data_IF_861517262258
#
_entry.id   IF_861517262258
#
_cell.length_a   1.000
_cell.length_b   1.000
_cell.length_c   1.000
_cell.angle_alpha   90.00
_cell.angle_beta   90.00
_cell.angle_gamma   90.00
#
_symmetry.space_group_name_H-M   'P 1'
#
loop_
_entity.id
_entity.type
_entity.pdbx_description
1 polymer ?
#
# COMPACT_ATOMS: atom_id res chain seq x y z
N UNK A 1 -24.56 9.17 -11.40
CA UNK A 1 -24.04 9.51 -10.74
C UNK A 1 -23.64 7.83 -9.66
N UNK A 2 -22.95 7.48 -10.30
CA UNK A 2 -23.72 5.81 -9.65
C UNK A 2 -22.68 5.46 -8.77
N UNK A 3 -22.82 5.25 -7.33
CA UNK A 3 -22.11 5.48 -6.51
C UNK A 3 -22.69 3.61 -6.33
N UNK A 4 -21.09 2.75 -6.43
CA UNK A 4 -20.67 1.73 -7.02
C UNK A 4 -19.97 1.12 -5.51
N UNK A 5 -20.11 0.10 -4.84
CA UNK A 5 -19.78 -0.52 -3.71
C UNK A 5 -18.94 -1.61 -4.86
N UNK A 6 -17.92 -2.13 -4.68
CA UNK A 6 -16.88 -2.82 -5.28
C UNK A 6 -15.84 -3.76 -4.68
N UNK A 7 -16.56 -4.88 -4.92
CA UNK A 7 -16.01 -6.36 -3.94
C UNK A 7 -15.40 -7.29 -5.58
N UNK A 8 -14.24 -7.38 -5.33
CA UNK A 8 -13.23 -8.43 -6.07
C UNK A 8 -12.07 -9.19 -5.52
N UNK A 9 -12.43 -10.25 -5.90
CA UNK A 9 -11.83 -11.21 -5.69
C UNK A 9 -11.07 -12.22 -6.22
N UNK A 10 -9.57 -12.10 -6.21
CA UNK A 10 -8.85 -13.29 -7.25
C UNK A 10 -8.20 -14.43 -6.51
N UNK A 11 -8.21 -15.45 -6.98
CA UNK A 11 -8.10 -16.73 -6.92
C UNK A 11 -6.91 -16.69 -7.06
N UNK A 12 -5.87 -17.35 -6.09
CA UNK A 12 -4.31 -16.85 -6.28
C UNK A 12 -3.85 -18.81 -6.69
N UNK A 13 -4.40 -19.23 -7.68
CA UNK A 13 -3.44 -20.77 -8.03
C UNK A 13 -2.87 -20.25 -9.08
N UNK A 14 -1.50 -19.65 -8.70
CA UNK A 14 -0.37 -20.35 -9.70
C UNK A 14 0.82 -20.07 -8.64
N UNK A 15 1.49 -20.88 -8.46
CA UNK A 15 3.02 -20.69 -8.17
C UNK A 15 4.43 -20.14 -9.58
N UNK A 16 4.46 -19.15 -8.99
CA UNK A 16 5.72 -17.97 -9.16
C UNK A 16 5.94 -16.91 -8.17
N UNK A 17 6.78 -17.17 -7.28
CA UNK A 17 7.75 -16.52 -6.09
C UNK A 17 8.63 -15.64 -7.13
N UNK A 18 8.04 -14.21 -7.34
CA UNK A 18 9.16 -13.41 -7.43
C UNK A 18 9.77 -12.57 -6.15
N UNK A 19 11.19 -12.82 -6.59
CA UNK A 19 11.63 -11.91 -5.18
C UNK A 19 11.58 -10.66 -5.61
N UNK A 20 11.04 -9.82 -4.85
CA UNK A 20 10.97 -8.39 -4.85
C UNK A 20 12.25 -7.83 -3.63
N UNK A 21 13.29 -7.76 -4.16
CA UNK A 21 14.50 -7.18 -3.12
C UNK A 21 14.04 -5.48 -2.91
N UNK A 22 13.52 -5.42 -1.43
CA UNK A 22 13.63 -4.05 -0.88
C UNK A 22 15.14 -3.28 -0.18
N UNK A 23 15.65 -2.89 -0.77
CA UNK A 23 16.90 -1.99 -0.24
C UNK A 23 16.27 -0.90 1.34
N UNK A 24 15.94 -1.30 2.22
CA UNK A 24 15.67 -0.06 2.96
C UNK A 24 17.07 -0.45 4.00
N UNK A 25 17.98 -0.11 3.92
CA UNK A 25 19.13 0.03 5.40
C UNK A 25 18.85 0.93 5.95
N UNK A 26 17.86 0.60 6.96
CA UNK A 26 18.11 2.20 8.00
C UNK A 26 19.58 2.01 8.69
N UNK A 27 20.36 2.55 8.44
CA UNK A 27 21.43 2.55 8.77
C UNK A 27 21.47 4.13 10.15
N UNK A 28 20.65 3.09 11.30
CA UNK A 28 21.08 3.74 12.65
C UNK A 28 22.59 4.07 12.84
N UNK A 29 23.40 4.59 12.14
CA UNK A 29 24.68 5.22 12.98
C UNK A 29 24.06 5.35 14.50
N UNK A 30 25.24 5.32 15.40
CA UNK A 30 24.85 6.20 16.59
C UNK A 30 24.85 8.09 16.63
N UNK A 31 24.11 8.05 15.30
CA UNK A 31 24.68 9.63 15.41
C UNK A 31 23.30 10.27 15.78
N UNK A 32 23.29 10.89 16.73
CA UNK A 32 22.14 12.08 17.09
C UNK A 32 21.69 13.01 15.87
N UNK A 33 20.52 12.93 15.52
CA UNK A 33 19.66 14.14 14.86
C UNK A 33 19.82 15.34 15.91
N UNK A 34 19.98 16.18 15.50
CA UNK A 34 20.03 17.41 16.54
C UNK A 34 18.63 17.92 16.18
N UNK A 35 17.54 17.59 17.27
CA UNK A 35 16.23 17.95 17.30
C UNK A 35 16.37 19.06 18.80
N UNK A 36 16.28 20.38 18.53
CA UNK A 36 16.39 21.13 19.11
C UNK A 36 15.66 21.01 20.30
N UNK A 37 15.54 20.92 21.61
CA UNK A 37 14.66 21.16 22.60
C UNK A 37 15.78 19.89 24.33
N UNK A 38 15.89 21.39 25.35
CA UNK A 38 16.27 21.35 26.31
C UNK A 38 17.06 19.92 27.01
N UNK A 39 18.12 19.98 26.71
CA UNK A 39 19.58 18.80 27.72
C UNK A 39 18.22 17.61 28.26
N UNK A 40 18.58 16.72 27.57
CA UNK A 40 18.13 15.52 27.70
C UNK A 40 17.69 14.49 26.59
N UNK A 41 18.44 13.26 27.25
CA UNK A 41 18.77 12.14 26.34
C UNK A 41 17.61 11.77 26.05
N UNK A 42 16.92 11.35 24.88
CA UNK A 42 15.59 11.05 24.41
C UNK A 42 16.28 9.49 23.48
N UNK A 43 15.29 8.24 23.84
CA UNK A 43 15.31 6.97 23.36
C UNK A 43 14.15 7.03 22.23
N UNK A 44 14.68 6.68 20.98
CA UNK A 44 13.39 6.88 20.27
C UNK A 44 13.47 5.15 19.33
N UNK A 45 12.52 4.49 18.89
CA UNK A 45 12.75 3.26 18.15
C UNK A 45 11.80 3.10 17.28
N UNK A 46 12.37 3.01 16.08
CA UNK A 46 11.38 2.83 14.51
C UNK A 46 11.40 1.25 14.29
N UNK A 47 10.63 0.63 13.77
CA UNK A 47 10.26 -0.50 13.51
C UNK A 47 9.73 -0.53 11.75
N UNK A 48 10.38 -1.48 10.71
CA UNK A 48 9.78 -1.34 9.41
C UNK A 48 9.88 -2.42 8.73
N UNK A 49 8.88 -3.08 7.90
CA UNK A 49 8.31 -4.21 7.25
C UNK A 49 8.81 -4.68 5.95
N UNK A 50 9.45 -5.40 5.22
CA UNK A 50 9.58 -5.37 3.94
C UNK A 50 8.85 -5.45 2.95
N UNK A 51 8.78 -5.68 1.77
CA UNK A 51 7.60 -5.14 0.71
C UNK A 51 6.77 -6.55 0.39
N UNK A 52 7.31 -7.69 0.64
CA UNK A 52 6.58 -8.72 0.79
C UNK A 52 5.59 -9.36 2.01
N UNK A 53 5.69 -8.30 3.08
CA UNK A 53 4.79 -8.20 4.14
C UNK A 53 3.89 -7.82 3.20
N UNK A 54 2.26 -8.78 4.14
CA UNK A 54 0.48 -8.77 3.26
C UNK A 54 0.43 -7.36 3.58
N UNK A 55 0.81 -6.92 4.70
CA UNK A 55 0.07 -5.46 4.54
C UNK A 55 0.79 -4.47 3.70
N UNK A 56 1.94 -4.30 3.11
CA UNK A 56 2.99 -3.51 2.33
C UNK A 56 2.04 -4.25 0.72
N UNK A 57 1.72 -5.61 0.45
CA UNK A 57 1.41 -5.48 -0.64
C UNK A 57 -0.15 -5.22 -0.67
N UNK A 58 -0.62 -5.55 0.23
CA UNK A 58 -2.22 -4.74 0.47
C UNK A 58 -2.63 -3.58 -0.07
N UNK A 59 -1.43 -2.62 1.41
CA UNK A 59 -0.83 -1.07 0.21
C UNK A 59 -0.61 -0.92 -0.72
N UNK A 60 0.67 -2.34 -1.59
CA UNK A 60 0.88 -1.74 -2.97
C UNK A 60 -0.59 -1.99 -3.89
N UNK A 61 -1.75 -2.84 -3.86
CA UNK A 61 -2.59 -3.39 -4.61
C UNK A 61 -3.31 -2.16 -4.21
N UNK A 62 -3.65 -1.42 -3.15
CA UNK A 62 -4.33 -0.05 -3.11
C UNK A 62 -3.93 0.61 -3.96
N UNK A 63 -2.88 1.25 -3.71
CA UNK A 63 -2.57 2.41 -4.33
C UNK A 63 -2.40 2.57 -5.84
N UNK A 64 -1.69 0.98 -6.27
CA UNK A 64 -2.25 1.13 -7.54
C UNK A 64 -3.05 1.14 -8.32
N UNK A 65 -4.61 0.73 -7.93
CA UNK A 65 -5.49 1.36 -8.32
C UNK A 65 -6.17 2.69 -8.12
N UNK A 66 -5.59 3.49 -7.34
CA UNK A 66 -6.10 4.71 -6.43
C UNK A 66 -4.93 5.07 -7.94
N UNK A 67 -4.07 5.25 -8.31
CA UNK A 67 -2.95 5.58 -9.50
C UNK A 67 -3.57 5.35 -10.68
N UNK A 68 -4.01 4.43 -11.28
CA UNK A 68 -5.00 3.92 -12.14
C UNK A 68 -5.87 4.80 -12.38
N UNK A 69 -6.53 5.21 -11.52
CA UNK A 69 -7.85 6.37 -11.15
C UNK A 69 -7.63 7.21 -11.09
N UNK A 70 -6.32 8.16 -10.85
CA UNK A 70 -5.98 9.53 -10.58
C UNK A 70 -5.02 9.98 -12.08
N UNK A 71 -4.67 8.65 -12.38
CA UNK A 71 -3.92 8.93 -14.26
C UNK A 71 -4.88 9.28 -15.41
N UNK A 72 -6.13 8.81 -15.07
CA UNK A 72 -7.44 8.65 -16.02
C UNK A 72 -8.10 9.90 -15.60
N UNK A 73 -8.21 10.20 -14.63
CA UNK A 73 -9.39 11.28 -13.92
C UNK A 73 -8.57 11.84 -13.04
N UNK A 74 -8.07 12.51 -12.84
CA UNK A 74 -7.96 13.43 -11.55
C UNK A 74 -8.65 13.97 -10.82
N UNK A 75 -9.71 13.96 -10.91
CA UNK A 75 -11.31 14.21 -10.05
C UNK A 75 -11.85 12.73 -9.34
N UNK A 76 -10.89 11.73 -8.97
CA UNK A 76 -11.18 10.68 -9.04
C UNK A 76 -11.53 10.65 -7.81
N UNK A 77 -12.76 10.17 -6.57
CA UNK A 77 -12.42 9.52 -5.33
C UNK A 77 -12.31 8.30 -4.82
N UNK A 78 -11.44 7.79 -4.49
CA UNK A 78 -10.83 6.13 -4.78
C UNK A 78 -10.94 5.99 -2.70
N UNK A 79 -11.66 4.69 -2.51
CA UNK A 79 -11.45 4.91 -0.68
C UNK A 79 -11.66 2.54 -1.53
N UNK A 80 -10.28 2.54 -1.69
CA UNK A 80 -10.40 1.18 -1.93
C UNK A 80 -9.47 0.28 -0.79
N UNK A 81 -10.11 -0.39 -0.61
CA UNK A 81 -9.05 -1.49 0.70
C UNK A 81 -8.76 -2.79 0.23
N UNK A 82 -7.40 -3.28 0.59
CA UNK A 82 -7.07 -4.66 -0.10
C UNK A 82 -6.62 -5.73 1.49
N UNK A 83 -7.61 -6.70 0.93
CA UNK A 83 -7.09 -7.98 2.30
C UNK A 83 -6.87 -8.77 1.09
N UNK A 84 -5.31 -9.51 1.99
CA UNK A 84 -4.55 -10.14 1.27
C UNK A 84 -4.82 -11.67 2.05
N UNK A 85 -4.74 -12.84 1.62
CA UNK A 85 -4.63 -13.85 2.48
C UNK A 85 -3.97 -15.23 1.38
N UNK A 86 -4.11 -16.43 1.86
CA UNK A 86 -3.44 -17.65 1.15
C UNK A 86 -4.48 -17.62 0.04
N UNK A 87 -3.84 -17.65 -1.05
CA UNK A 87 -3.74 -17.64 -2.22
C UNK A 87 -5.67 -16.67 -2.23
N UNK A 88 -5.59 -15.49 -1.94
CA UNK A 88 -6.66 -14.74 -1.95
C UNK A 88 -6.28 -13.62 -2.07
N UNK A 89 -6.82 -12.52 -2.66
CA UNK A 89 -6.30 -11.35 -2.66
C UNK A 89 -8.12 -10.87 -2.70
N UNK A 90 -8.36 -10.04 -1.53
CA UNK A 90 -10.05 -9.51 -1.98
C UNK A 90 -9.91 -8.23 -2.20
N UNK A 91 -10.21 -7.08 -2.89
CA UNK A 91 -10.48 -5.48 -3.25
C UNK A 91 -11.74 -5.37 -2.75
N UNK A 92 -11.64 -4.37 -2.00
CA UNK A 92 -13.32 -3.75 -1.64
C UNK A 92 -13.00 -2.42 -1.52
N UNK A 93 -14.72 -1.88 -1.73
CA UNK A 93 -14.56 0.11 -0.99
C UNK A 93 -15.43 0.46 -2.12
N UNK A 94 -15.13 1.85 -2.48
CA UNK A 94 -16.25 2.63 -3.06
C UNK A 94 -15.22 3.54 -3.99
N UNK A 95 -15.28 3.56 -5.21
CA UNK A 95 -14.86 4.36 -6.42
C UNK A 95 -15.23 5.14 -7.02
N UNK A 96 -15.45 6.30 -7.20
CA UNK A 96 -16.04 7.25 -7.86
C UNK A 96 -15.05 7.71 -9.15
N UNK A 97 -15.03 7.29 -10.06
CA UNK A 97 -13.98 7.57 -11.17
C UNK A 97 -14.63 7.74 -12.79
N UNK A 98 -14.05 8.56 -13.86
CA UNK A 98 -14.41 8.16 -15.17
C UNK A 98 -13.29 7.28 -15.60
N UNK A 99 -12.57 6.47 -15.74
CA UNK A 99 -11.54 5.70 -15.52
C UNK A 99 -11.84 4.71 -16.25
N UNK A 100 -11.89 3.89 -17.13
CA UNK A 100 -12.16 2.53 -17.43
C UNK A 100 -12.16 1.28 -16.75
N UNK A 101 -12.83 1.52 -15.89
CA UNK A 101 -12.57 0.24 -15.17
C UNK A 101 -12.74 -1.50 -15.65
N UNK A 102 -13.09 -1.59 -16.51
CA UNK A 102 -13.24 -2.38 -16.90
C UNK A 102 -12.74 -2.97 -18.68
N UNK A 103 -11.90 -3.79 -18.83
CA UNK A 103 -11.85 -4.17 -20.84
C UNK A 103 -13.02 -4.34 -21.81
#
# INVERSE_FOLDING_TARGET
MTWGRFLFAIDGDRGKKHSFFCPITVIINHGVLPVSSSNGHYLFTSESVSMGHPDKVSDQISDTILDYCLSHDPTSRVACETMVTTDLAIVAGEITTKAPLYP
#
